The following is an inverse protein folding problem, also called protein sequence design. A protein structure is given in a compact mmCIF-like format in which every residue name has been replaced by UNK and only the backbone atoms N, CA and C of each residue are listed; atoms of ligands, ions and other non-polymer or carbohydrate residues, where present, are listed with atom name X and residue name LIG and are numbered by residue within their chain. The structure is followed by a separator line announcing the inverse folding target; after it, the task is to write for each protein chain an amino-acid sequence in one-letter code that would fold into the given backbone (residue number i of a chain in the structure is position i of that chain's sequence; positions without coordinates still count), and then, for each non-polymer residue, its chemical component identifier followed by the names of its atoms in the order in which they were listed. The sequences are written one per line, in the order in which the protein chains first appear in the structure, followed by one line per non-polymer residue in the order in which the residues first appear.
data_IF_474625562749
#
_entry.id   IF_474625562749
#
_cell.length_a   1.000
_cell.length_b   1.000
_cell.length_c   1.000
_cell.angle_alpha   90.00
_cell.angle_beta   90.00
_cell.angle_gamma   90.00
#
_symmetry.space_group_name_H-M   'P 1'
#
loop_
_entity.id
_entity.type
_entity.pdbx_description
1 polymer ?
#
# COMPACT_ATOMS: atom_id res chain seq x y z
N UNK A 1 -30.45 -1.29 8.10
CA UNK A 1 -29.98 -0.16 8.85
C UNK A 1 -30.18 1.15 8.22
N UNK A 2 -31.43 2.04 8.44
CA UNK A 2 -31.04 3.23 8.18
C UNK A 2 -31.54 4.09 9.53
N UNK A 3 -30.02 4.47 9.28
CA UNK A 3 -29.88 5.81 10.70
C UNK A 3 -30.83 6.47 11.15
N UNK A 4 -31.07 7.04 12.19
CA UNK A 4 -31.90 7.89 12.65
C UNK A 4 -31.65 9.50 11.82
N UNK A 5 -32.52 9.98 11.49
CA UNK A 5 -32.05 11.91 10.68
C UNK A 5 -31.07 12.66 11.50
N UNK A 6 -31.29 12.42 13.04
CA UNK A 6 -30.61 13.12 13.92
C UNK A 6 -28.92 12.55 14.03
N UNK A 7 -28.57 11.43 14.16
CA UNK A 7 -27.61 10.28 14.17
C UNK A 7 -26.70 10.53 12.74
N UNK A 8 -27.23 10.96 11.63
CA UNK A 8 -26.97 11.64 10.10
C UNK A 8 -26.39 12.68 10.03
N UNK A 9 -27.45 13.79 10.65
CA UNK A 9 -26.28 14.98 10.75
C UNK A 9 -25.51 14.97 11.65
N UNK A 10 -25.40 14.36 12.16
CA UNK A 10 -24.30 14.80 13.33
C UNK A 10 -23.07 13.85 12.93
N UNK A 11 -22.61 12.61 12.34
CA UNK A 11 -22.04 12.30 11.44
C UNK A 11 -21.43 12.98 10.02
N UNK A 12 -22.35 13.84 9.59
CA UNK A 12 -21.75 14.55 8.78
C UNK A 12 -21.22 15.20 8.70
N UNK A 13 -21.53 16.22 9.85
CA UNK A 13 -20.70 17.32 10.73
C UNK A 13 -19.40 16.76 11.35
N UNK A 14 -19.37 15.73 11.97
CA UNK A 14 -17.88 14.96 12.86
C UNK A 14 -17.19 14.46 11.41
N UNK A 15 -17.54 13.91 10.28
CA UNK A 15 -16.83 13.87 8.90
C UNK A 15 -16.23 15.10 8.78
N UNK A 16 -17.10 15.93 8.23
CA UNK A 16 -16.46 17.30 7.81
C UNK A 16 -15.58 17.96 8.87
N UNK A 17 -15.69 18.10 9.98
CA UNK A 17 -14.50 18.20 10.72
C UNK A 17 -13.49 17.48 10.90
N UNK A 18 -13.31 16.41 11.24
CA UNK A 18 -11.98 15.61 10.50
C UNK A 18 -11.46 15.65 9.16
N UNK A 19 -12.17 16.22 8.42
CA UNK A 19 -11.72 15.95 6.81
C UNK A 19 -11.17 17.20 7.08
N UNK A 20 -11.55 18.13 7.36
CA UNK A 20 -10.86 20.26 7.77
C UNK A 20 -9.65 19.34 8.29
N UNK A 21 -9.90 18.90 9.33
CA UNK A 21 -8.58 18.78 10.07
C UNK A 21 -7.12 18.32 9.27
N UNK A 22 -7.73 17.11 9.03
CA UNK A 22 -7.11 15.99 7.89
C UNK A 22 -5.85 16.94 7.00
N UNK A 23 -7.14 18.02 5.88
CA UNK A 23 -6.56 19.16 5.05
C UNK A 23 -5.83 19.71 5.59
N UNK A 24 -5.70 20.31 6.71
CA UNK A 24 -4.97 21.54 7.49
C UNK A 24 -3.54 21.00 7.68
N UNK A 25 -3.68 19.51 8.60
CA UNK A 25 -2.42 18.70 8.82
C UNK A 25 -1.53 18.31 7.46
N UNK A 26 -2.09 17.92 6.28
CA UNK A 26 -1.86 17.34 5.09
C UNK A 26 -1.18 19.01 4.48
N UNK A 27 -1.71 20.11 4.32
CA UNK A 27 -1.54 21.10 3.87
C UNK A 27 0.14 21.35 5.06
N UNK A 28 0.08 21.55 6.05
CA UNK A 28 1.42 21.86 6.84
C UNK A 28 2.49 20.70 6.38
N UNK A 29 2.16 19.57 6.31
CA UNK A 29 2.97 18.50 5.47
C UNK A 29 3.60 19.45 4.30
N UNK A 30 2.83 19.21 3.39
CA UNK A 30 3.44 19.72 1.86
C UNK A 30 4.01 21.22 1.97
N UNK A 31 4.01 22.14 2.76
CA UNK A 31 4.50 22.71 3.03
C UNK A 31 5.77 23.00 3.24
N UNK A 32 6.23 22.43 4.12
CA UNK A 32 7.39 21.35 5.11
C UNK A 32 8.15 20.81 4.03
N UNK A 33 7.37 19.94 3.38
CA UNK A 33 8.32 18.81 2.39
C UNK A 33 7.37 19.25 1.07
N UNK A 34 8.16 20.56 0.33
CA UNK A 34 7.88 20.84 -1.17
C UNK A 34 8.78 19.59 -1.81
N UNK A 35 10.12 18.89 -1.38
CA UNK A 35 10.55 18.06 -2.51
C UNK A 35 9.71 16.85 -2.48
N UNK A 36 8.61 16.76 -2.09
CA UNK A 36 7.59 15.67 -2.42
C UNK A 36 6.62 15.84 -3.40
N UNK A 37 6.89 16.99 -3.95
CA UNK A 37 5.80 17.61 -5.18
C UNK A 37 4.83 17.19 -5.31
N UNK A 38 3.78 17.58 -4.65
CA UNK A 38 2.47 17.86 -4.18
C UNK A 38 1.97 19.03 -3.73
N UNK A 39 2.47 19.66 -3.42
CA UNK A 39 1.88 21.23 -3.14
C UNK A 39 0.69 21.62 -3.91
N UNK A 40 0.38 20.85 -5.34
CA UNK A 40 -0.98 20.97 -5.94
C UNK A 40 -2.09 19.94 -4.85
N UNK A 41 -1.89 19.53 -3.89
CA UNK A 41 -2.77 18.96 -3.15
C UNK A 41 -3.22 19.82 -1.41
N UNK A 42 -2.55 20.81 -1.46
CA UNK A 42 -2.78 21.94 -0.32
C UNK A 42 -3.33 22.94 -1.03
N UNK A 43 -4.98 21.97 -1.22
CA UNK A 43 -6.13 22.70 -1.83
C UNK A 43 -6.81 24.16 -1.06
N UNK A 44 -6.84 24.07 0.42
CA UNK A 44 -7.41 25.08 1.06
C UNK A 44 -6.92 26.55 1.06
N UNK A 45 -5.75 26.76 0.57
CA UNK A 45 -5.18 28.33 -0.11
C UNK A 45 -5.80 28.59 -1.45
N UNK A 46 -6.26 27.86 -1.92
CA UNK A 46 -7.02 27.76 -3.71
C UNK A 46 -8.34 28.14 -3.16
N UNK A 47 -8.90 28.49 -2.55
CA UNK A 47 -10.51 28.79 -2.51
C UNK A 47 -10.53 30.37 -1.81
N UNK A 48 -11.45 30.16 -2.73
CA UNK A 48 -12.48 31.73 -2.53
C UNK A 48 -13.22 31.54 -1.61
N UNK A 49 -13.37 31.99 -0.11
CA UNK A 49 -14.22 31.81 0.70
C UNK A 49 -15.05 33.07 0.38
N UNK A 50 -14.95 33.79 -0.49
CA UNK A 50 -16.20 35.03 -0.41
C UNK A 50 -17.29 34.68 -1.47
N UNK A 51 -17.42 34.23 -2.29
CA UNK A 51 -17.53 33.94 -3.60
C UNK A 51 -18.10 31.96 -3.41
N UNK A 52 -17.10 31.32 -2.40
CA UNK A 52 -17.26 30.23 -1.97
C UNK A 52 -17.26 28.72 -3.47
N UNK A 53 -16.00 29.34 -4.37
CA UNK A 53 -15.77 28.85 -5.37
C UNK A 53 -13.90 28.25 -5.17
N UNK A 54 -13.38 27.69 -5.68
CA UNK A 54 -11.84 27.11 -5.64
C UNK A 54 -11.45 27.03 -7.39
N UNK A 55 -10.62 27.26 -7.32
CA UNK A 55 -9.81 26.87 -8.83
C UNK A 55 -8.96 26.05 -8.85
N UNK A 56 -9.24 24.45 -9.76
CA UNK A 56 -8.25 23.92 -10.11
C UNK A 56 -7.72 23.60 -11.33
N UNK A 57 -6.97 23.35 -11.85
CA UNK A 57 -6.41 23.09 -13.02
C UNK A 57 -6.70 24.38 -14.29
N UNK A 58 -6.73 25.75 -13.41
CA UNK A 58 -7.26 26.92 -14.13
C UNK A 58 -8.61 26.46 -14.68
N UNK A 59 -9.55 26.13 -14.16
CA UNK A 59 -10.78 25.98 -14.07
C UNK A 59 -11.58 26.53 -12.51
N UNK A 60 -12.58 27.11 -13.06
CA UNK A 60 -13.29 27.34 -11.14
C UNK A 60 -14.51 26.59 -11.02
N UNK A 61 -14.83 26.21 -10.03
CA UNK A 61 -15.39 25.40 -9.65
C UNK A 61 -16.32 25.82 -7.92
N UNK A 62 -17.84 25.61 -8.20
CA UNK A 62 -18.54 25.81 -7.02
C UNK A 62 -18.57 24.97 -5.91
N UNK A 63 -17.82 25.39 -4.78
CA UNK A 63 -18.52 24.20 -3.56
C UNK A 63 -19.78 24.24 -3.08
N UNK A 64 -20.02 22.36 -3.03
CA UNK A 64 -20.73 22.19 -2.73
C UNK A 64 -21.16 22.58 -1.20
N UNK A 65 -20.18 23.14 -0.25
CA UNK A 65 -20.21 23.37 1.06
C UNK A 65 -19.41 24.86 1.53
N UNK A 66 -20.08 25.62 1.49
CA UNK A 66 -19.34 27.08 1.53
C UNK A 66 -18.91 27.57 3.07
N UNK A 67 -19.61 26.72 4.34
CA UNK A 67 -19.43 26.92 5.76
C UNK A 67 -18.21 26.52 6.32
N UNK A 68 -16.82 27.28 6.25
CA UNK A 68 -15.73 26.57 6.66
C UNK A 68 -15.45 27.69 8.40
N UNK A 69 -16.07 26.91 9.67
CA UNK A 69 -15.93 28.44 10.50
C UNK A 69 -14.77 28.16 11.22
N UNK A 70 -13.84 26.87 11.30
CA UNK A 70 -12.30 27.03 11.54
C UNK A 70 -11.49 27.42 10.51
N UNK A 71 -11.74 27.97 9.03
CA UNK A 71 -10.42 27.61 8.36
C UNK A 71 -10.61 29.40 8.39
N UNK A 72 -9.11 30.26 8.56
CA UNK A 72 -8.78 31.32 8.57
C UNK A 72 -8.34 31.70 7.26
N UNK A 73 -8.81 32.54 6.14
CA UNK A 73 -8.46 32.52 4.55
C UNK A 73 -7.02 33.06 4.77
N UNK A 74 -6.68 33.80 5.89
CA UNK A 74 -4.94 34.47 5.85
C UNK A 74 -4.02 33.14 6.29
N UNK A 75 -4.70 31.87 6.72
CA UNK A 75 -3.42 31.03 7.49
C UNK A 75 -4.33 29.87 7.08
N UNK A 76 -4.84 29.50 5.83
CA UNK A 76 -5.89 28.42 5.87
C UNK A 76 -5.34 26.90 6.46
N UNK A 77 -4.23 26.42 6.96
CA UNK A 77 -4.00 25.49 7.36
C UNK A 77 -3.54 25.58 9.30
N UNK A 78 -3.88 26.71 9.27
CA UNK A 78 -3.46 26.75 11.02
C UNK A 78 -4.51 26.02 11.40
N UNK A 79 -4.42 24.96 12.53
CA UNK A 79 -5.52 24.58 13.31
C UNK A 79 -6.00 25.07 14.47
N UNK A 80 -7.48 25.20 14.91
CA UNK A 80 -8.37 26.10 15.24
C UNK A 80 -7.45 25.37 16.85
N UNK A 81 -7.47 25.92 18.21
CA UNK A 81 -7.74 25.96 19.91
C UNK A 81 -7.95 24.37 19.81
N UNK A 82 -9.05 24.53 19.57
CA UNK A 82 -10.44 23.37 19.32
C UNK A 82 -9.93 22.05 18.72
N UNK A 83 -9.29 22.63 17.91
CA UNK A 83 -8.79 21.51 16.83
C UNK A 83 -7.51 20.88 17.13
N UNK A 84 -6.57 21.54 17.31
CA UNK A 84 -5.36 21.16 18.17
C UNK A 84 -5.82 20.04 19.47
N UNK A 85 -6.85 20.12 20.48
CA UNK A 85 -6.69 19.60 21.28
C UNK A 85 -7.66 18.30 21.28
N UNK A 86 -8.11 18.10 19.81
CA UNK A 86 -8.93 17.03 19.29
C UNK A 86 -7.74 16.20 18.60
N UNK A 87 -6.31 16.95 17.85
CA UNK A 87 -5.55 16.07 17.63
C UNK A 87 -4.82 15.35 18.25
N UNK A 88 -4.56 16.21 19.33
CA UNK A 88 -3.57 15.97 20.53
C UNK A 88 -4.43 14.34 21.25
N UNK A 89 -5.64 14.83 21.97
CA UNK A 89 -6.31 13.58 21.97
C UNK A 89 -6.52 12.37 21.46
N UNK A 90 -6.74 12.44 19.93
CA UNK A 90 -6.09 11.26 19.00
C UNK A 90 -5.30 10.55 19.04
N UNK A 91 -3.75 11.67 18.96
CA UNK A 91 -2.47 11.33 19.56
C UNK A 91 -2.68 10.10 20.66
N UNK A 92 -2.86 10.73 21.50
CA UNK A 92 -2.69 10.45 22.94
C UNK A 92 -3.08 8.92 22.96
N UNK A 93 -4.73 8.53 22.24
CA UNK A 93 -5.38 7.42 22.57
C UNK A 93 -4.59 6.36 21.49
N UNK A 94 -4.08 6.58 20.33
CA UNK A 94 -3.40 5.42 19.54
C UNK A 94 -1.99 5.29 20.43
N UNK A 95 -1.60 6.62 20.50
CA UNK A 95 -0.12 5.77 20.69
C UNK A 95 -0.08 5.36 22.45
N UNK A 96 -1.17 5.20 23.12
CA UNK A 96 -1.03 4.52 24.31
C UNK A 96 -1.92 3.63 24.67
N UNK A 97 -2.49 2.81 22.86
CA UNK A 97 -3.21 2.05 23.50
C UNK A 97 -2.41 0.30 23.53
N UNK A 98 -2.34 -0.20 24.29
CA UNK A 98 -1.24 -1.29 23.80
C UNK A 98 -1.56 -2.27 23.25
N UNK A 99 -2.56 -2.35 22.57
CA UNK A 99 -2.79 -3.49 21.50
C UNK A 99 -2.48 -2.79 20.30
N UNK A 100 -3.05 -2.12 19.70
CA UNK A 100 -2.03 -0.87 18.81
C UNK A 100 -1.02 -1.10 18.59
N UNK A 101 -0.01 -0.47 19.45
CA UNK A 101 1.45 -1.05 19.90
C UNK A 101 1.57 -1.88 19.80
N UNK A 102 1.28 -3.22 20.23
CA UNK A 102 1.80 -4.65 20.09
C UNK A 102 1.56 -5.22 18.76
N UNK A 103 0.83 -4.48 17.99
CA UNK A 103 -0.32 -4.92 16.40
C UNK A 103 1.35 -4.21 15.07
N UNK A 104 1.26 -2.35 15.87
CA UNK A 104 2.34 -2.04 14.99
C UNK A 104 3.82 -2.85 15.21
N UNK A 105 4.31 -2.98 16.57
CA UNK A 105 5.74 -4.04 16.43
C UNK A 105 5.53 -5.37 15.86
N UNK A 106 4.39 -6.02 15.63
CA UNK A 106 4.66 -7.25 14.32
C UNK A 106 4.38 -6.72 13.42
N UNK A 107 3.59 -5.72 12.81
CA UNK A 107 3.98 -5.55 11.44
C UNK A 107 5.34 -4.61 11.21
N UNK A 108 6.13 -4.33 12.10
CA UNK A 108 7.01 -3.82 12.00
C UNK A 108 8.42 -4.83 12.00
N UNK A 109 8.11 -6.10 13.16
CA UNK A 109 9.29 -6.60 13.04
C UNK A 109 8.91 -8.15 11.76
N UNK A 110 7.75 -8.32 10.99
CA UNK A 110 7.40 -9.22 10.27
C UNK A 110 7.05 -8.61 8.73
N UNK A 111 6.52 -7.48 8.83
CA UNK A 111 6.00 -6.79 7.71
C UNK A 111 7.09 -6.15 7.09
N UNK A 112 7.27 -5.84 5.67
CA UNK A 112 8.48 -4.78 4.89
C UNK A 112 7.33 -4.55 3.68
N UNK A 113 7.80 -4.06 2.87
CA UNK A 113 7.13 -2.83 1.44
C UNK A 113 7.35 -4.03 0.35
N UNK A 114 8.28 -5.01 0.19
CA UNK A 114 8.27 -6.03 -0.62
C UNK A 114 8.48 -7.30 -0.05
N UNK A 115 9.06 -8.55 -0.44
CA UNK A 115 9.25 -9.95 -0.47
C UNK A 115 9.32 -10.96 -1.07
N UNK A 116 10.93 -11.31 -1.08
CA UNK A 116 11.60 -12.74 -1.92
C UNK A 116 11.13 -13.63 -1.22
N UNK A 117 10.61 -14.60 -1.36
CA UNK A 117 10.42 -15.65 -0.72
C UNK A 117 10.54 -16.67 -1.96
N UNK A 118 11.69 -17.97 -2.09
CA UNK A 118 11.16 -19.13 -2.82
C UNK A 118 11.09 -18.65 -3.97
N UNK A 119 12.08 -17.43 -4.56
CA UNK A 119 11.88 -16.99 -6.08
C UNK A 119 10.31 -16.37 -6.71
N UNK A 120 10.23 -16.38 -5.54
CA UNK A 120 8.50 -15.26 -5.41
C UNK A 120 8.86 -14.03 -5.19
N UNK A 121 8.32 -12.76 -5.99
CA UNK A 121 8.34 -11.37 -5.57
C UNK A 121 7.08 -11.15 -4.77
N UNK A 122 6.73 -10.26 -3.74
CA UNK A 122 5.66 -10.15 -3.16
C UNK A 122 5.64 -8.78 -3.07
N UNK A 123 4.80 -7.96 -3.60
CA UNK A 123 4.39 -6.69 -3.04
C UNK A 123 3.18 -6.25 -3.48
N UNK A 124 2.67 -5.30 -2.44
CA UNK A 124 0.89 -4.69 -2.51
C UNK A 124 0.61 -4.33 -3.71
N UNK A 125 1.03 -2.91 -3.70
CA UNK A 125 1.10 -1.90 -4.74
C UNK A 125 1.55 -1.96 -6.14
N UNK A 126 2.12 -1.09 -6.16
CA UNK A 126 2.47 -0.92 -7.79
C UNK A 126 4.16 -0.64 -7.81
N UNK A 127 4.86 -0.77 -8.85
CA UNK A 127 6.49 -0.22 -9.17
C UNK A 127 6.17 1.04 -9.44
N UNK A 128 7.26 2.20 -9.00
CA UNK A 128 6.69 3.39 -9.72
C UNK A 128 7.60 3.30 -11.09
N UNK A 129 6.69 3.33 -12.32
CA UNK A 129 8.03 3.19 -13.36
C UNK A 129 7.47 4.53 -14.03
N UNK A 130 8.14 4.74 -15.13
CA UNK A 130 7.97 5.96 -16.87
C UNK A 130 7.18 5.17 -17.60
N UNK A 131 6.56 5.95 -18.39
CA UNK A 131 5.73 5.19 -19.75
C UNK A 131 6.32 4.52 -20.81
N UNK A 132 8.02 4.60 -20.52
CA UNK A 132 8.76 3.21 -21.51
C UNK A 132 8.94 2.44 -21.00
N UNK A 133 7.97 1.91 -19.71
CA UNK A 133 8.51 0.89 -18.67
C UNK A 133 10.12 0.90 -17.97
N UNK A 134 10.76 2.00 -18.20
CA UNK A 134 11.99 2.47 -16.84
C UNK A 134 11.83 2.67 -15.82
N UNK A 135 12.50 2.05 -14.53
CA UNK A 135 11.90 2.48 -13.41
C UNK A 135 12.19 4.20 -13.22
N UNK A 136 11.06 4.58 -12.09
CA UNK A 136 10.93 6.41 -12.11
C UNK A 136 11.86 6.74 -11.07
N UNK A 137 12.35 7.75 -11.08
CA UNK A 137 13.41 7.82 -10.64
C UNK A 137 12.50 8.54 -9.26
N UNK A 138 12.60 8.89 -7.90
CA UNK A 138 11.60 9.80 -6.69
C UNK A 138 12.66 10.14 -6.01
N UNK A 139 12.09 11.40 -5.27
CA UNK A 139 13.87 12.30 -4.74
C UNK A 139 13.06 11.67 -3.17
N UNK A 140 13.78 11.27 -2.51
CA UNK A 140 13.75 11.29 -0.48
C UNK A 140 14.56 11.84 -0.45
N UNK A 141 14.21 13.27 0.19
CA UNK A 141 15.01 13.71 0.95
C UNK A 141 16.91 13.74 0.78
N UNK A 142 16.59 15.03 -0.13
CA UNK A 142 17.59 15.07 -1.08
C UNK A 142 18.76 14.40 -2.16
N UNK A 143 17.79 12.91 -2.06
CA UNK A 143 18.41 11.56 -2.67
C UNK A 143 17.74 11.06 -3.67
N UNK A 144 18.25 10.98 -4.93
CA UNK A 144 17.13 10.07 -6.15
C UNK A 144 17.03 8.56 -5.78
N UNK A 145 15.93 7.93 -5.67
CA UNK A 145 15.79 6.49 -5.79
C UNK A 145 15.04 6.05 -7.03
N UNK A 146 15.17 4.47 -7.42
CA UNK A 146 14.31 3.71 -8.43
C UNK A 146 14.32 2.26 -7.32
N UNK A 147 13.21 1.84 -8.38
CA UNK A 147 13.51 0.26 -8.19
C UNK A 147 13.33 -0.37 -7.39
N UNK A 148 14.13 -0.99 -6.65
CA UNK A 148 14.39 -1.91 -5.48
C UNK A 148 14.73 -0.77 -4.19
N UNK A 149 15.94 0.07 -4.65
CA UNK A 149 16.61 1.40 -3.75
C UNK A 149 15.41 1.96 -3.53
N UNK A 150 14.31 2.23 -3.76
CA UNK A 150 13.45 2.90 -3.42
C UNK A 150 12.66 1.97 -2.68
N UNK A 151 12.29 0.99 -2.13
CA UNK A 151 11.47 0.46 -1.52
C UNK A 151 12.40 0.46 -0.31
N UNK A 152 13.27 -0.18 -0.41
CA UNK A 152 14.56 -0.70 0.65
C UNK A 152 14.88 0.88 1.60
N UNK A 153 14.92 2.23 0.79
CA UNK A 153 15.17 3.63 1.53
C UNK A 153 13.61 4.05 2.46
N UNK A 154 12.67 3.52 1.66
CA UNK A 154 11.84 3.63 2.39
C UNK A 154 11.51 2.93 3.67
N UNK A 155 11.40 1.86 3.10
CA UNK A 155 11.23 0.98 4.79
C UNK A 155 12.26 1.19 5.99
N UNK A 156 13.24 2.09 5.67
CA UNK A 156 13.83 2.37 6.45
C UNK A 156 13.55 3.16 7.09
N UNK A 157 12.71 4.52 6.26
CA UNK A 157 12.35 5.72 6.96
C UNK A 157 11.20 5.35 7.91
N UNK A 158 10.41 4.38 7.26
CA UNK A 158 8.91 3.86 8.12
C UNK A 158 9.84 3.14 9.55
N UNK A 159 10.73 2.51 9.39
CA UNK A 159 11.19 1.91 10.93
C UNK A 159 11.56 3.43 11.49
N UNK A 160 12.05 4.22 11.28
CA UNK A 160 13.23 4.83 12.07
C UNK A 160 11.64 6.14 12.80
N UNK A 161 10.66 6.04 11.82
CA UNK A 161 9.62 6.56 12.40
C UNK A 161 9.22 6.16 13.98
N UNK A 162 9.25 5.01 14.19
CA UNK A 162 9.30 4.22 15.41
C UNK A 162 10.76 4.20 16.26
N UNK A 163 11.49 3.90 15.78
CA UNK A 163 12.99 3.28 16.45
C UNK A 163 14.10 4.63 16.50
N UNK A 164 14.07 5.35 15.48
CA UNK A 164 14.61 6.68 15.49
C UNK A 164 15.02 7.26 17.00
N UNK A 165 15.94 7.58 17.57
CA UNK A 165 16.48 8.32 18.57
C UNK A 165 16.80 10.14 18.26
N UNK A 166 17.21 10.58 17.02
CA UNK A 166 17.66 11.39 16.40
C UNK A 166 15.51 11.81 15.95
N UNK A 167 15.51 13.25 16.70
CA UNK A 167 14.57 13.62 16.76
C UNK A 167 14.05 14.24 14.80
N UNK A 168 15.00 14.50 14.04
CA UNK A 168 14.85 14.89 12.87
C UNK A 168 14.43 13.65 11.97
N UNK A 169 15.04 12.11 11.91
CA UNK A 169 14.84 10.98 11.29
C UNK A 169 13.96 10.54 11.94
N UNK A 170 13.12 11.18 13.13
CA UNK A 170 11.93 9.92 13.48
C UNK A 170 10.35 10.64 12.87
N UNK A 171 11.00 12.64 12.76
CA UNK A 171 10.06 13.19 11.82
C UNK A 171 10.07 12.82 10.73
N UNK A 172 11.36 12.63 9.77
CA UNK A 172 11.36 12.37 8.58
C UNK A 172 10.59 10.80 8.50
N UNK A 173 10.85 9.89 8.95
CA UNK A 173 9.87 8.76 9.33
C UNK A 173 8.37 8.77 9.40
N UNK A 174 7.70 9.64 9.80
CA UNK A 174 6.39 9.93 9.84
C UNK A 174 6.16 10.69 8.86
N UNK A 175 6.86 12.10 8.01
CA UNK A 175 6.40 12.23 6.91
C UNK A 175 6.44 10.74 5.91
N UNK A 176 7.04 10.04 5.67
CA UNK A 176 7.39 8.84 4.94
C UNK A 176 6.04 8.09 4.84
N UNK A 177 5.47 7.87 6.31
CA UNK A 177 4.34 7.03 6.71
C UNK A 177 3.04 7.93 5.60
N UNK A 178 2.77 8.97 5.73
CA UNK A 178 2.20 9.77 4.53
C UNK A 178 2.44 9.98 3.38
N UNK A 179 3.49 10.04 2.81
CA UNK A 179 4.38 9.70 1.61
C UNK A 179 3.72 8.50 1.36
N UNK A 180 3.98 7.68 1.58
CA UNK A 180 4.06 5.89 1.31
C UNK A 180 2.29 5.95 0.70
N UNK A 181 1.47 6.63 1.81
CA UNK A 181 0.05 6.42 1.68
C UNK A 181 -0.85 7.11 0.45
N UNK A 182 0.03 8.48 0.22
CA UNK A 182 -1.09 9.27 -0.73
C UNK A 182 0.07 9.72 -1.91
N UNK A 183 1.26 9.37 -2.19
CA UNK A 183 2.39 10.50 -2.98
C UNK A 183 2.28 9.74 -4.48
N UNK A 184 1.97 10.30 -5.57
CA UNK A 184 2.08 9.57 -6.85
C UNK A 184 3.21 8.49 -7.04
N UNK A 185 4.50 8.88 -6.43
CA UNK A 185 5.56 8.70 -6.54
C UNK A 185 5.78 7.45 -5.72
N UNK A 186 4.72 7.01 -4.99
CA UNK A 186 4.47 6.21 -4.05
C UNK A 186 4.34 4.48 -4.28
N UNK A 187 5.54 3.44 -3.70
CA UNK A 187 5.07 2.29 -4.46
C UNK A 187 3.34 1.60 -3.70
N UNK A 188 2.72 2.24 -3.42
CA UNK A 188 1.45 1.71 -2.17
C UNK A 188 0.32 2.24 -2.70
N UNK A 189 0.94 3.28 -3.63
CA UNK A 189 -0.71 4.33 -3.68
C UNK A 189 -0.76 3.83 -5.55
N UNK A 190 -0.10 4.34 -6.60
CA UNK A 190 0.05 3.87 -7.55
C UNK A 190 -1.41 5.07 -8.42
N UNK A 191 -1.24 6.31 -7.85
CA UNK A 191 -2.78 7.29 -8.71
C UNK A 191 -2.02 8.07 -8.69
N UNK A 192 -2.48 9.43 -10.03
CA UNK A 192 -1.67 10.52 -9.76
C UNK A 192 -2.00 11.64 -8.72
N UNK A 193 -2.95 11.19 -7.72
CA UNK A 193 -3.58 12.44 -7.04
C UNK A 193 -4.50 11.23 -5.84
N UNK A 194 -4.70 12.05 -5.11
CA UNK A 194 -5.81 11.33 -4.06
C UNK A 194 -7.16 12.46 -3.70
N UNK A 195 -8.35 11.93 -4.78
CA UNK A 195 -8.87 13.24 -5.04
C UNK A 195 -10.37 13.29 -4.11
N UNK A 196 -9.70 13.05 -2.70
CA UNK A 196 -11.10 13.05 -1.47
C UNK A 196 -11.22 14.21 -1.10
N UNK A 197 -10.76 15.44 -1.29
CA UNK A 197 -11.40 16.52 -1.17
C UNK A 197 -12.22 16.83 -2.36
N UNK A 198 -12.05 17.00 -3.53
CA UNK A 198 -13.41 16.76 -4.62
C UNK A 198 -14.27 16.33 -4.40
N UNK A 199 -13.98 14.95 -4.10
CA UNK A 199 -15.40 14.23 -4.07
C UNK A 199 -16.16 14.55 -2.77
N UNK A 200 -15.77 15.42 -1.70
CA UNK A 200 -16.74 16.28 -0.37
C UNK A 200 -17.20 17.04 -1.19
N UNK A 201 -16.25 18.29 -1.49
CA UNK A 201 -16.87 19.69 -1.97
C UNK A 201 -16.99 19.94 -3.54
N UNK A 202 -17.02 18.85 -4.27
CA UNK A 202 -17.21 19.10 -5.80
C UNK A 202 -18.15 18.54 -6.44
N UNK A 203 -19.23 18.73 -7.08
CA UNK A 203 -20.02 18.02 -7.71
C UNK A 203 -19.60 17.69 -9.23
N UNK A 204 -18.48 18.26 -9.90
CA UNK A 204 -17.89 17.45 -10.85
C UNK A 204 -17.58 16.41 -11.27
N UNK A 205 -18.06 15.10 -11.41
CA UNK A 205 -17.28 14.32 -11.30
C UNK A 205 -15.71 13.68 -11.88
N UNK A 206 -15.65 15.09 -12.94
CA UNK A 206 -14.25 14.92 -14.00
C UNK A 206 -13.20 15.36 -12.77
N UNK A 207 -13.75 15.82 -11.30
CA UNK A 207 -12.82 16.73 -10.94
C UNK A 207 -12.14 15.60 -9.58
N UNK A 208 -12.78 14.38 -9.91
CA UNK A 208 -12.68 12.96 -8.91
C UNK A 208 -12.08 12.23 -9.64
N UNK A 209 -11.67 12.04 -10.66
CA UNK A 209 -10.72 11.32 -11.78
C UNK A 209 -9.38 11.20 -10.76
N UNK A 210 -9.06 9.84 -10.50
CA UNK A 210 -7.84 9.00 -10.19
C UNK A 210 -6.82 8.31 -10.96
N UNK A 211 -5.81 9.14 -12.00
CA UNK A 211 -5.38 8.21 -13.19
C UNK A 211 -4.47 7.47 -12.76
N UNK A 212 -4.52 6.12 -12.74
CA UNK A 212 -3.62 5.19 -12.75
C UNK A 212 -2.26 5.33 -13.34
N UNK A 213 -0.82 4.69 -12.45
CA UNK A 213 0.25 5.34 -12.74
C UNK A 213 0.65 4.34 -14.13
N UNK A 214 1.54 4.53 -14.78
CA UNK A 214 1.77 3.68 -15.54
C UNK A 214 2.11 2.33 -15.62
N UNK A 215 2.96 2.09 -14.26
CA UNK A 215 2.86 0.14 -13.78
C UNK A 215 1.45 -0.16 -14.43
N UNK A 216 0.28 0.19 -14.07
CA UNK A 216 -1.01 -0.77 -14.31
C UNK A 216 -1.14 -0.80 -15.54
N UNK A 217 -0.96 0.09 -16.55
CA UNK A 217 -0.62 -0.23 -17.90
C UNK A 217 0.16 -1.04 -18.82
N UNK A 218 1.07 -1.55 -17.65
CA UNK A 218 2.57 -1.74 -18.57
C UNK A 218 2.81 -3.55 -17.42
N UNK A 219 1.16 -3.68 -16.75
CA UNK A 219 1.14 -4.71 -15.88
C UNK A 219 1.39 -6.30 -17.12
N UNK A 220 1.05 -5.84 -18.46
CA UNK A 220 1.22 -7.29 -19.36
C UNK A 220 2.07 -7.30 -19.67
N UNK A 221 3.28 -6.33 -19.63
CA UNK A 221 4.33 -6.15 -20.46
C UNK A 221 5.54 -6.95 -20.28
N UNK A 222 5.53 -8.46 -20.59
CA UNK A 222 6.81 -9.54 -20.63
C UNK A 222 8.30 -8.75 -20.35
N UNK A 223 8.30 -7.69 -21.17
CA UNK A 223 9.41 -6.77 -21.26
C UNK A 223 9.56 -6.63 -19.48
N UNK A 224 8.66 -5.65 -18.89
CA UNK A 224 8.71 -5.26 -17.71
C UNK A 224 8.53 -5.68 -16.68
N UNK A 225 8.11 -7.36 -16.95
CA UNK A 225 7.99 -8.09 -15.75
C UNK A 225 9.35 -8.68 -15.48
N UNK A 226 9.92 -8.68 -16.76
CA UNK A 226 11.64 -9.57 -16.66
C UNK A 226 12.28 -8.31 -15.78
N UNK A 227 11.87 -7.12 -16.72
CA UNK A 227 12.96 -6.33 -16.34
C UNK A 227 13.23 -5.96 -14.78
N UNK A 228 11.65 -5.93 -14.25
CA UNK A 228 11.33 -5.66 -12.43
C UNK A 228 12.13 -7.08 -11.52
N UNK A 229 11.89 -8.35 -12.31
CA UNK A 229 12.74 -9.76 -11.45
C UNK A 229 14.13 -9.26 -11.11
N UNK A 230 14.47 -8.59 -12.58
CA UNK A 230 16.22 -8.67 -12.99
C UNK A 230 16.60 -7.44 -11.63
N UNK A 231 16.09 -6.69 -11.17
CA UNK A 231 16.06 -5.36 -10.65
C UNK A 231 15.65 -5.94 -9.07
N UNK A 232 15.40 -7.00 -9.02
CA UNK A 232 15.03 -7.26 -7.00
C UNK A 232 15.77 -8.66 -7.22
N UNK A 233 17.07 -9.36 -8.16
CA UNK A 233 17.54 -9.59 -8.40
C UNK A 233 17.36 -11.41 -8.33
N UNK A 234 15.78 -11.47 -8.94
CA UNK A 234 15.37 -12.95 -8.94
C UNK A 234 15.65 -13.41 -9.89
N UNK A 235 16.58 -14.47 -9.79
CA UNK A 235 17.06 -15.57 -11.01
C UNK A 235 16.58 -16.91 -10.63
N UNK A 236 17.04 -18.36 -11.75
CA UNK A 236 16.57 -18.80 -12.16
C UNK A 236 15.02 -19.75 -12.83
N UNK A 237 15.07 -20.56 -12.94
CA UNK A 237 13.35 -21.04 -13.29
C UNK A 237 12.34 -21.13 -12.24
N UNK A 238 10.89 -20.72 -12.71
CA UNK A 238 10.11 -21.47 -11.61
C UNK A 238 10.06 -19.81 -10.88
N UNK A 239 10.13 -18.43 -11.06
CA UNK A 239 10.30 -17.20 -10.76
C UNK A 239 8.63 -16.53 -10.84
N UNK A 240 8.09 -15.73 -9.67
CA UNK A 240 6.96 -15.31 -10.34
C UNK A 240 6.99 -13.77 -9.34
N UNK A 241 6.30 -12.78 -9.77
CA UNK A 241 5.65 -11.65 -9.21
C UNK A 241 4.25 -12.14 -8.83
N UNK A 242 4.27 -11.76 -7.47
CA UNK A 242 2.63 -12.01 -6.77
C UNK A 242 2.27 -10.41 -5.97
N UNK A 243 1.01 -9.88 -6.77
CA UNK A 243 1.03 -8.44 -6.78
C UNK A 243 -0.50 -8.91 -6.42
N UNK A 244 -0.84 -7.89 -5.28
CA UNK A 244 -2.12 -7.09 -4.94
C UNK A 244 -2.56 -5.73 -5.37
N UNK A 245 -3.57 -5.11 -4.84
CA UNK A 245 -3.65 -3.95 -4.76
C UNK A 245 -4.82 -3.64 -6.32
N UNK A 246 -4.44 -4.72 -7.43
CA UNK A 246 -5.06 -4.69 -8.63
C UNK A 246 -6.31 -5.31 -8.67
N UNK A 247 -7.61 -5.02 -8.45
CA UNK A 247 -8.76 -5.42 -9.19
C UNK A 247 -9.01 -6.06 -10.18
N UNK A 248 -8.95 -7.44 -10.33
CA UNK A 248 -9.57 -8.06 -11.47
C UNK A 248 -10.75 -8.24 -11.98
N UNK A 249 -11.18 -7.68 -12.99
CA UNK A 249 -12.28 -8.11 -13.67
C UNK A 249 -12.61 -9.21 -14.48
N UNK A 250 -12.70 -10.46 -13.57
CA UNK A 250 -13.05 -11.87 -13.87
C UNK A 250 -14.36 -11.78 -14.72
N UNK A 251 -15.25 -10.89 -14.33
CA UNK A 251 -16.55 -10.80 -15.71
C UNK A 251 -16.46 -10.08 -16.82
N UNK A 252 -15.74 -9.55 -17.14
CA UNK A 252 -15.08 -8.86 -18.31
C UNK A 252 -13.94 -10.10 -19.01
N UNK A 253 -14.01 -11.48 -18.64
CA UNK A 253 -13.13 -11.86 -18.88
C UNK A 253 -11.59 -11.64 -18.59
N UNK A 254 -11.05 -10.92 -17.20
CA UNK A 254 -9.85 -10.64 -17.45
C UNK A 254 -9.34 -11.86 -16.59
N UNK A 255 -7.65 -12.23 -17.07
CA UNK A 255 -7.02 -12.84 -16.45
C UNK A 255 -6.89 -12.45 -15.03
N UNK A 256 -5.97 -13.01 -13.75
CA UNK A 256 -4.81 -13.07 -12.61
C UNK A 256 -3.90 -13.61 -13.02
N UNK A 257 -3.92 -14.29 -13.95
CA UNK A 257 -2.35 -14.71 -14.59
C UNK A 257 -2.09 -13.79 -16.08
N UNK A 258 -0.98 -13.18 -15.32
CA UNK A 258 -0.45 -12.11 -17.08
C UNK A 258 1.23 -12.65 -17.63
N UNK A 259 1.27 -12.19 -18.49
CA UNK A 259 3.07 -12.52 -18.75
C UNK A 259 3.38 -13.94 -18.68
N UNK A 260 2.09 -14.65 -19.34
CA UNK A 260 2.84 -16.34 -19.21
C UNK A 260 2.91 -17.07 -17.91
N UNK A 261 2.11 -16.30 -17.12
CA UNK A 261 2.26 -16.85 -15.49
C UNK A 261 3.48 -16.28 -14.68
N UNK A 262 3.91 -15.21 -15.53
CA UNK A 262 5.27 -14.52 -14.88
C UNK A 262 4.55 -13.74 -13.59
N UNK A 263 3.48 -13.00 -14.07
CA UNK A 263 2.87 -12.01 -12.89
C UNK A 263 1.51 -13.14 -12.38
N UNK A 264 1.30 -12.96 -11.35
CA UNK A 264 0.10 -13.27 -10.47
C UNK A 264 -0.98 -12.70 -9.60
N UNK A 265 -1.98 -11.90 -9.89
CA UNK A 265 -2.54 -10.96 -9.04
C UNK A 265 -3.48 -11.98 -8.42
N UNK A 266 -3.42 -11.66 -7.30
CA UNK A 266 -4.06 -11.71 -5.71
C UNK A 266 -4.83 -10.61 -5.35
N UNK A 267 -6.49 -10.68 -5.00
CA UNK A 267 -6.76 -9.62 -4.72
C UNK A 267 -7.98 -10.23 -3.63
N UNK A 268 -7.92 -9.80 -2.69
CA UNK A 268 -9.01 -9.91 -1.29
C UNK A 268 -10.31 -9.59 -1.81
N UNK A 269 -11.11 -9.93 -2.52
CA UNK A 269 -12.30 -9.97 -2.92
C UNK A 269 -13.56 -10.06 -1.91
N UNK A 270 -13.47 -10.80 -0.62
CA UNK A 270 -14.11 -10.76 0.71
C UNK A 270 -15.06 -9.86 0.61
N UNK A 271 -14.56 -8.25 0.46
CA UNK A 271 -15.14 -7.23 1.03
C UNK A 271 -16.32 -7.51 -0.09
N UNK A 272 -17.67 -6.91 0.99
CA UNK A 272 -19.34 -6.81 -0.33
C UNK A 272 -18.82 -5.29 -1.24
N UNK A 273 -18.31 -4.54 -0.91
CA UNK A 273 -18.36 -3.44 -1.55
C UNK A 273 -17.26 -3.54 -3.11
N UNK A 274 -16.13 -4.77 -2.86
CA UNK A 274 -15.58 -5.13 -4.29
C UNK A 274 -16.44 -5.75 -5.84
N UNK A 275 -17.13 -6.80 -4.73
CA UNK A 275 -17.52 -7.82 -5.37
C UNK A 275 -18.37 -7.49 -7.03
N UNK A 276 -19.12 -5.94 -6.76
CA UNK A 276 -19.68 -5.39 -8.05
C UNK A 276 -18.37 -5.39 -9.01
N UNK A 277 -17.43 -5.05 -8.73
CA UNK A 277 -16.19 -5.03 -9.53
C UNK A 277 -15.62 -6.13 -10.08
N UNK A 278 -15.10 -7.36 -8.85
CA UNK A 278 -14.45 -8.04 -9.46
C UNK A 278 -15.31 -9.35 -9.83
N UNK A 279 -16.45 -9.22 -9.32
CA UNK A 279 -17.75 -10.13 -9.62
C UNK A 279 -17.78 -11.70 -9.16
N UNK A 280 -16.35 -11.92 -8.53
CA UNK A 280 -15.82 -12.86 -7.49
C UNK A 280 -15.44 -12.27 -6.25
N UNK A 281 -15.80 -13.16 -5.14
CA UNK A 281 -15.20 -12.77 -3.42
C UNK A 281 -13.27 -13.17 -3.82
N UNK A 282 -12.67 -12.92 -4.68
CA UNK A 282 -11.18 -12.49 -4.99
C UNK A 282 -10.55 -14.08 -5.42
N UNK A 283 -8.83 -13.91 -4.40
CA UNK A 283 -8.15 -14.87 -5.29
C UNK A 283 -7.31 -15.52 -4.36
N UNK A 284 -7.06 -16.70 -4.24
CA UNK A 284 -5.92 -17.26 -3.37
C UNK A 284 -4.69 -18.23 -4.08
N UNK A 285 -3.72 -17.27 -3.85
CA UNK A 285 -2.68 -18.33 -4.12
C UNK A 285 -1.91 -19.34 -2.76
N UNK A 286 -2.17 -20.39 -3.40
CA UNK A 286 -1.64 -22.01 -2.50
C UNK A 286 -0.51 -22.18 -2.98
N UNK A 287 0.71 -22.06 -2.80
CA UNK A 287 2.11 -22.83 -2.68
C UNK A 287 2.50 -23.66 -1.61
N UNK A 288 3.25 -25.19 -2.34
CA UNK A 288 3.42 -25.62 -1.86
C UNK A 288 4.46 -26.88 -2.25
N UNK A 289 5.04 -27.87 -1.68
CA UNK A 289 6.06 -28.61 -2.55
C UNK A 289 6.15 -29.07 -4.25
N UNK A 290 4.37 -29.47 -4.41
CA UNK A 290 3.91 -29.77 -5.35
C UNK A 290 3.77 -28.93 -6.55
N UNK A 291 3.77 -27.63 -6.47
CA UNK A 291 3.38 -26.09 -7.49
C UNK A 291 2.86 -25.23 -6.70
N UNK A 292 2.11 -24.09 -7.55
CA UNK A 292 1.49 -23.42 -7.50
C UNK A 292 -0.15 -23.25 -7.89
N UNK A 293 -1.27 -23.24 -7.20
CA UNK A 293 -2.71 -23.52 -7.34
C UNK A 293 -3.03 -21.87 -7.18
N UNK A 294 -4.17 -21.08 -7.88
CA UNK A 294 -4.49 -19.82 -7.80
C UNK A 294 -6.73 -20.78 -7.66
N UNK A 295 -6.68 -20.41 -6.41
CA UNK A 295 -7.99 -20.91 -6.99
C UNK A 295 -9.06 -19.65 -6.77
N UNK A 296 -10.21 -19.30 -7.27
CA UNK A 296 -11.10 -18.27 -7.21
C UNK A 296 -12.02 -18.87 -6.36
N UNK A 297 -12.53 -17.53 -5.55
CA UNK A 297 -13.62 -17.87 -4.74
C UNK A 297 -14.98 -17.52 -5.06
N UNK A 298 -16.09 -17.73 -4.92
CA UNK A 298 -17.52 -17.26 -5.36
C UNK A 298 -17.73 -16.26 -3.95
N UNK A 299 -18.32 -15.71 -4.41
CA UNK A 299 -19.15 -14.72 -3.26
C UNK A 299 -20.68 -15.45 -2.15
N UNK A 300 -20.29 -15.30 -0.50
CA UNK A 300 -21.04 -16.13 -0.17
C UNK A 300 -22.13 -14.82 0.46
N UNK A 301 -23.02 -15.01 0.03
CA UNK A 301 -24.41 -14.37 0.33
C UNK A 301 -24.90 -14.22 1.90
N UNK A 302 -25.38 -15.91 2.05
CA UNK A 302 -26.23 -15.73 3.29
C UNK A 302 -26.99 -17.09 3.21
N UNK A 303 -26.81 -18.01 4.34
CA UNK A 303 -26.26 -19.16 4.92
C UNK A 303 -28.27 -19.92 4.11
N UNK A 304 -29.04 -18.90 4.37
CA UNK A 304 -30.52 -19.39 4.14
C UNK A 304 -30.42 -19.47 2.04
N UNK A 305 -29.80 -18.55 1.77
CA UNK A 305 -29.60 -18.51 -0.02
C UNK A 305 -28.70 -19.82 -0.31
N UNK A 306 -27.90 -20.45 0.67
CA UNK A 306 -27.07 -21.48 0.28
C UNK A 306 -27.53 -22.50 0.41
N UNK A 307 -28.37 -22.48 1.78
CA UNK A 307 -29.39 -23.97 1.81
C UNK A 307 -30.25 -24.21 0.84
N UNK A 308 -30.94 -23.06 0.30
CA UNK A 308 -32.01 -22.78 -0.43
C UNK A 308 -31.70 -23.58 -2.13
N UNK A 309 -30.80 -22.25 -2.37
CA UNK A 309 -29.79 -22.99 -4.22
C UNK A 309 -29.10 -24.32 -3.67
N UNK A 310 -28.77 -25.24 -2.35
CA UNK A 310 -27.87 -26.45 -2.59
C UNK A 310 -26.51 -26.04 -3.30
N UNK A 311 -25.96 -24.81 -2.80
CA UNK A 311 -24.88 -24.13 -3.21
C UNK A 311 -23.64 -24.52 -2.60
N UNK A 312 -22.78 -25.01 -2.50
CA UNK A 312 -21.65 -25.31 -1.93
C UNK A 312 -20.59 -24.17 -1.99
N UNK A 313 -19.51 -23.86 -1.21
CA UNK A 313 -18.59 -22.51 -2.18
C UNK A 313 -17.75 -23.02 -3.04
N UNK A 314 -18.10 -23.23 -4.25
CA UNK A 314 -17.14 -24.00 -5.23
C UNK A 314 -16.17 -22.77 -5.26
N UNK A 315 -14.83 -23.47 -4.92
CA UNK A 315 -13.55 -22.94 -5.55
C UNK A 315 -13.10 -23.33 -7.16
N UNK A 316 -13.31 -22.68 -8.14
CA UNK A 316 -12.65 -22.64 -9.12
C UNK A 316 -11.03 -22.79 -9.12
N UNK A 317 -10.11 -23.76 -9.32
CA UNK A 317 -9.10 -23.64 -9.06
C UNK A 317 -8.41 -24.34 -10.67
N UNK A 318 -7.30 -22.71 -10.31
CA UNK A 318 -7.09 -22.60 -11.85
C UNK A 318 -5.19 -23.11 -11.38
N UNK A 319 -4.78 -24.68 -12.33
CA UNK A 319 -3.23 -24.80 -11.49
C UNK A 319 -2.44 -23.67 -11.92
N UNK A 320 -1.80 -23.07 -11.50
CA UNK A 320 -0.87 -22.39 -12.08
C UNK A 320 0.39 -23.15 -12.80
N UNK A 321 1.23 -24.10 -11.85
CA UNK A 321 2.06 -25.32 -12.15
C UNK A 321 1.68 -26.14 -11.07
N UNK A 322 2.39 -27.10 -11.84
CA UNK A 322 2.13 -28.76 -11.43
C UNK A 322 4.14 -28.76 -11.71
N UNK A 323 4.59 -29.17 -10.71
CA UNK A 323 6.13 -29.21 -10.50
C UNK A 323 5.94 -31.11 -11.46
N UNK A 324 7.05 -31.75 -11.93
CA UNK A 324 7.15 -33.09 -12.12
C UNK A 324 8.00 -33.92 -10.99
N UNK A 325 8.57 -33.35 -10.42
CA UNK A 325 9.61 -33.21 -9.05
C UNK A 325 9.17 -32.61 -7.79
N UNK A 326 9.03 -33.40 -6.79
CA UNK A 326 8.75 -32.84 -5.40
C UNK A 326 9.79 -31.85 -5.30
N UNK A 327 9.42 -30.48 -4.70
CA UNK A 327 10.54 -29.46 -4.21
C UNK A 327 10.58 -29.74 -2.97
N UNK A 328 12.04 -30.03 -2.58
CA UNK A 328 12.96 -30.00 -1.34
C UNK A 328 12.93 -28.93 -0.70
N UNK A 329 13.01 -28.81 0.59
CA UNK A 329 13.72 -28.03 1.66
C UNK A 329 15.04 -27.56 1.39
N UNK A 330 15.87 -28.17 0.92
CA UNK A 330 17.16 -28.26 0.67
C UNK A 330 17.04 -26.50 -0.52
N UNK A 331 16.16 -27.08 -1.53
CA UNK A 331 15.91 -25.74 -2.66
C UNK A 331 14.92 -24.79 -2.33
N UNK A 332 14.39 -24.72 -0.84
CA UNK A 332 14.32 -23.30 -0.62
C UNK A 332 15.24 -22.59 0.19
N UNK A 333 14.12 -21.23 0.33
CA UNK A 333 15.19 -19.89 1.18
C UNK A 333 15.81 -20.45 2.48
N UNK A 334 14.53 -21.29 2.83
CA UNK A 334 14.99 -21.80 4.32
C UNK A 334 16.15 -23.12 4.28
N UNK A 335 16.36 -24.00 3.41
CA UNK A 335 17.04 -24.67 3.25
C UNK A 335 18.73 -24.18 3.01
N UNK A 336 19.02 -23.30 1.99
CA UNK A 336 19.72 -22.24 1.66
C UNK A 336 20.41 -21.36 3.12
N UNK A 337 19.48 -21.11 3.70
CA UNK A 337 20.02 -20.55 5.21
C UNK A 337 20.62 -21.70 6.17
N UNK A 338 19.81 -23.05 6.20
CA UNK A 338 20.10 -23.91 6.96
C UNK A 338 21.66 -24.45 6.51
N UNK A 339 22.44 -24.49 5.40
CA UNK A 339 23.21 -24.91 4.79
C UNK A 339 24.30 -23.94 5.27
N UNK A 340 24.06 -22.66 5.10
CA UNK A 340 24.94 -21.65 5.58
C UNK A 340 24.99 -21.62 7.22
N UNK A 341 24.07 -21.91 8.01
CA UNK A 341 24.39 -22.07 9.31
C UNK A 341 25.32 -23.13 9.62
N UNK A 342 25.09 -24.55 8.43
CA UNK A 342 25.90 -25.62 9.12
C UNK A 342 27.19 -25.04 8.65
N UNK A 343 27.78 -24.47 7.53
CA UNK A 343 29.33 -23.97 7.18
C UNK A 343 29.46 -23.52 8.38
N UNK A 344 28.95 -22.52 9.05
CA UNK A 344 29.41 -20.94 9.52
C UNK A 344 29.72 -21.84 10.90
N UNK A 345 28.83 -23.01 11.42
CA UNK A 345 29.20 -23.78 12.34
C UNK A 345 30.17 -25.09 12.60
N UNK A 346 31.16 -25.51 11.39
CA UNK A 346 31.53 -26.15 10.51
C UNK A 346 32.86 -25.16 10.72
N UNK A 347 32.88 -24.06 10.11
CA UNK A 347 34.11 -23.53 10.79
C UNK A 347 34.02 -23.30 11.93
N UNK A 348 33.20 -22.61 12.72
CA UNK A 348 33.62 -21.82 14.15
C UNK A 348 33.93 -23.31 14.38
N UNK A 349 33.55 -24.80 14.79
CA UNK A 349 33.74 -25.96 15.37
C UNK A 349 35.34 -26.85 15.35
N UNK A 350 35.91 -25.90 13.78
CA UNK A 350 37.34 -25.81 13.32
C UNK A 350 38.42 -25.02 14.11
N UNK A 351 37.93 -23.98 14.32
CA UNK A 351 38.18 -22.53 14.79
C UNK A 351 38.32 -23.06 16.65
N UNK A 352 38.06 -23.51 17.11
CA UNK A 352 37.99 -24.14 18.79
C UNK A 352 39.11 -25.25 18.81
N UNK A 353 38.75 -26.36 17.43
CA UNK A 353 39.77 -27.47 17.74
C UNK A 353 41.12 -27.25 17.33
N UNK A 354 41.49 -25.99 16.32
CA UNK A 354 42.83 -25.51 16.07
C UNK A 354 43.06 -24.31 17.02
N UNK A 355 42.22 -24.03 18.26
CA UNK A 355 42.23 -23.03 19.59
C UNK A 355 42.68 -21.82 18.72
N UNK A 356 42.38 -21.09 17.67
CA UNK A 356 42.01 -20.02 17.22
C UNK A 356 40.77 -19.32 18.13
N UNK A 357 40.07 -19.83 18.53
CA UNK A 357 39.12 -19.69 19.62
C UNK A 357 39.44 -20.18 20.61
N UNK A 358 39.27 -19.41 21.97
CA UNK A 358 39.38 -20.38 23.41
C UNK A 358 37.75 -20.34 23.79
N UNK A 359 37.54 -21.45 24.62
CA UNK A 359 36.21 -21.51 25.16
C UNK A 359 36.52 -20.24 26.48
N UNK A 360 35.26 -19.57 26.42
CA UNK A 360 35.44 -18.90 27.70
C UNK A 360 34.85 -19.77 28.83
N UNK A 361 35.19 -19.93 29.81
CA UNK A 361 34.58 -20.91 30.69
C UNK A 361 33.98 -20.00 31.69
#
# INVERSE_FOLDING_TARGET
NKLNPAEQDLNMKMHKAIAIIQFKLEGQLLMRRKEFKMADRALLEDIDYDEGTICLGGKTYELLDKNFPTIDPDNPYELSKEEHEVVERLVSAFVNCEKLQRHMQLLLKKGSLYKIYNRNLLYHGCIPLNEDGSFREVEVYGKSYKGKELYDVLETYVRKAFVALDKEEKEKGKDILWFIWSSPSSPLFGKDKMATFERYFLAEEETHVENKNPYYSLLESDKVAEQIMKEFHITGDCRHIVNGHVPVHHTKGESPIKCGGKILIIDGGFSKAYQKETGIAGYTLIYNSWGMILAAHEPFTSAQEAITKGSDILSESILIKKTSERKTVEETDTGIKIKERIAELQELLEAYRNGLLIEKL
#
